data_IF_784770333090
#
_entry.id   IF_784770333090
#
_cell.length_a   1.000
_cell.length_b   1.000
_cell.length_c   1.000
_cell.angle_alpha   90.00
_cell.angle_beta   90.00
_cell.angle_gamma   90.00
#
_symmetry.space_group_name_H-M   'P 1'
#
loop_
_entity.id
_entity.type
_entity.pdbx_description
1 polymer ?
#
# COMPACT_ATOMS: atom_id res chain seq x y z
N UNK A 1 9.73 -13.13 -9.34
CA UNK A 1 10.46 -13.85 -8.35
C UNK A 1 10.49 -12.96 -7.38
N UNK A 2 9.43 -13.45 -6.35
CA UNK A 2 9.06 -12.67 -5.17
C UNK A 2 9.18 -13.18 -3.93
N UNK A 3 10.96 -13.07 -3.88
CA UNK A 3 11.41 -13.61 -2.77
C UNK A 3 11.85 -12.52 -1.46
N UNK A 4 11.65 -11.27 -1.46
CA UNK A 4 11.01 -10.20 -0.61
C UNK A 4 10.18 -10.35 0.39
N UNK A 5 9.18 -10.72 0.27
CA UNK A 5 8.15 -10.30 1.21
C UNK A 5 7.94 -12.21 2.27
N UNK A 6 7.81 -11.38 3.75
CA UNK A 6 7.81 -12.36 4.71
C UNK A 6 6.27 -13.56 4.56
N UNK A 7 6.62 -14.76 4.78
CA UNK A 7 5.64 -15.68 4.92
C UNK A 7 4.39 -15.24 5.52
N UNK A 8 4.29 -14.10 6.10
CA UNK A 8 3.19 -13.85 7.13
C UNK A 8 2.60 -13.01 6.19
N UNK A 9 2.91 -11.84 5.51
CA UNK A 9 2.26 -10.75 4.62
C UNK A 9 1.77 -11.51 3.42
N UNK A 10 2.49 -12.32 2.68
CA UNK A 10 2.36 -13.65 1.72
C UNK A 10 0.66 -14.36 2.50
N UNK A 11 0.86 -15.15 3.20
CA UNK A 11 -0.27 -15.92 4.15
C UNK A 11 -1.58 -14.88 4.04
N UNK A 12 -1.21 -14.13 5.16
CA UNK A 12 -2.53 -12.84 5.26
C UNK A 12 -3.41 -12.47 3.63
N UNK A 13 -2.15 -12.38 2.99
CA UNK A 13 -2.83 -11.79 1.29
C UNK A 13 -3.77 -12.73 0.68
N UNK A 14 -3.20 -14.54 0.89
CA UNK A 14 -4.02 -15.63 0.86
C UNK A 14 -5.10 -15.80 1.27
N UNK A 15 -5.13 -15.42 2.94
CA UNK A 15 -6.43 -15.50 3.04
C UNK A 15 -7.53 -14.61 2.81
N UNK A 16 -6.88 -13.48 2.73
CA UNK A 16 -7.73 -11.97 2.64
C UNK A 16 -8.69 -13.29 1.45
N UNK A 17 -8.33 -13.20 0.38
CA UNK A 17 -8.77 -13.66 -1.34
C UNK A 17 -9.61 -14.97 -0.75
N UNK A 18 -9.46 -15.60 0.51
CA UNK A 18 -10.17 -16.84 0.35
C UNK A 18 -11.52 -16.52 1.65
N UNK A 19 -11.56 -15.70 1.71
CA UNK A 19 -13.02 -14.91 3.12
C UNK A 19 -13.99 -14.15 2.68
N UNK A 20 -15.37 -14.49 2.59
CA UNK A 20 -16.29 -13.65 2.63
C UNK A 20 -16.47 -12.78 3.65
N UNK A 21 -17.51 -11.86 3.52
CA UNK A 21 -17.13 -10.65 4.28
C UNK A 21 -17.85 -10.62 5.84
N UNK A 22 -16.92 -9.59 6.53
CA UNK A 22 -16.90 -9.01 7.83
C UNK A 22 -15.99 -7.56 8.08
N UNK A 23 -14.83 -7.91 7.59
CA UNK A 23 -13.92 -6.52 7.86
C UNK A 23 -14.05 -5.68 6.89
N UNK A 24 -13.56 -4.00 7.62
CA UNK A 24 -13.77 -2.92 6.12
C UNK A 24 -12.65 -2.90 6.03
N UNK A 25 -12.12 -1.85 5.19
CA UNK A 25 -11.32 -1.82 4.08
C UNK A 25 -10.19 -1.74 5.34
N UNK A 26 -10.65 -0.52 5.81
CA UNK A 26 -9.51 0.27 7.33
C UNK A 26 -8.94 -0.61 8.28
N UNK A 27 -10.29 -2.03 8.31
CA UNK A 27 -9.70 -3.24 9.53
C UNK A 27 -8.28 -4.31 8.75
N UNK A 28 -8.48 -4.15 6.98
CA UNK A 28 -8.02 -5.24 6.57
C UNK A 28 -6.17 -4.71 6.39
N UNK A 29 -6.30 -2.63 6.34
CA UNK A 29 -5.40 -2.17 6.25
C UNK A 29 -4.39 -2.50 7.28
N UNK A 30 -4.94 -2.56 8.74
CA UNK A 30 -4.14 -2.38 9.97
C UNK A 30 -4.15 -3.56 10.44
N UNK A 31 -5.10 -4.66 10.26
CA UNK A 31 -4.64 -6.55 10.18
C UNK A 31 -3.75 -7.06 9.44
N UNK A 32 -3.25 -6.42 7.67
CA UNK A 32 -2.39 -6.65 7.22
C UNK A 32 -0.78 -6.14 7.31
N UNK A 33 -1.05 -4.58 7.97
CA UNK A 33 -0.18 -3.81 8.37
C UNK A 33 0.77 -4.76 9.62
N UNK A 34 0.02 -5.52 10.50
CA UNK A 34 0.49 -6.39 11.65
C UNK A 34 1.59 -7.41 11.16
N UNK A 35 1.30 -7.88 9.70
CA UNK A 35 1.97 -9.02 9.37
C UNK A 35 3.35 -8.41 8.43
N UNK A 36 3.42 -7.14 8.68
CA UNK A 36 4.57 -6.52 8.09
C UNK A 36 5.76 -6.47 8.67
N UNK A 37 6.96 -7.40 8.56
CA UNK A 37 7.87 -6.92 9.11
C UNK A 37 9.21 -5.89 8.98
N UNK A 38 10.62 -5.71 9.81
CA UNK A 38 11.05 -4.48 9.49
C UNK A 38 11.96 -5.50 8.36
N UNK A 39 12.12 -6.74 8.17
CA UNK A 39 12.78 -6.91 6.93
C UNK A 39 11.76 -6.66 5.91
N UNK A 40 10.73 -6.81 5.99
CA UNK A 40 9.78 -6.34 4.50
C UNK A 40 10.04 -4.85 4.13
N UNK A 41 9.90 -3.82 5.50
CA UNK A 41 10.07 -2.67 5.25
C UNK A 41 11.53 -2.34 4.65
N UNK A 42 12.68 -3.07 4.95
CA UNK A 42 14.11 -2.42 4.22
C UNK A 42 14.11 -3.38 3.04
N UNK A 43 13.36 -4.21 2.77
CA UNK A 43 13.19 -4.95 1.14
C UNK A 43 12.44 -3.83 0.18
N UNK A 44 11.64 -2.99 0.87
CA UNK A 44 10.89 -2.20 0.35
C UNK A 44 11.31 -1.38 -1.03
N UNK A 45 12.60 -0.95 -0.67
CA UNK A 45 13.50 -0.24 -2.00
C UNK A 45 13.36 -1.27 -2.97
N UNK A 46 13.58 -2.11 -2.92
CA UNK A 46 14.10 -3.15 -4.21
C UNK A 46 12.29 -3.60 -5.20
N UNK A 47 11.37 -3.23 -4.28
CA UNK A 47 10.10 -3.28 -5.07
C UNK A 47 9.29 -2.07 -5.88
N UNK A 48 10.27 -1.08 -4.91
CA UNK A 48 9.68 0.02 -5.32
C UNK A 48 9.31 0.53 -7.02
N UNK A 49 10.62 0.26 -8.01
CA UNK A 49 10.37 0.08 -9.48
C UNK A 49 9.19 -0.75 -9.94
N UNK A 50 9.01 -1.73 -9.07
CA UNK A 50 7.61 -2.51 -9.71
C UNK A 50 6.21 -2.01 -9.52
N UNK A 51 6.31 -1.94 -8.30
CA UNK A 51 5.00 -0.17 -7.74
C UNK A 51 4.79 0.56 -8.81
N UNK A 52 6.27 1.76 -9.12
CA UNK A 52 5.84 2.56 -10.15
C UNK A 52 5.69 2.10 -11.39
N UNK A 53 6.14 0.47 -12.31
CA UNK A 53 5.53 0.09 -13.70
C UNK A 53 4.20 0.03 -13.59
N UNK A 54 3.62 -0.69 -12.30
CA UNK A 54 2.44 -1.42 -12.00
C UNK A 54 1.64 -0.19 -12.21
N UNK A 55 1.46 0.96 -11.87
CA UNK A 55 0.53 2.17 -11.92
C UNK A 55 1.08 3.12 -12.93
N UNK A 56 2.11 3.18 -13.84
CA UNK A 56 2.13 3.93 -14.63
C UNK A 56 1.10 3.54 -15.91
N UNK A 57 0.54 2.64 -16.19
CA UNK A 57 -0.56 2.21 -17.02
C UNK A 57 -2.00 2.68 -16.68
N UNK A 58 -1.90 3.29 -15.41
CA UNK A 58 -3.48 3.74 -14.74
C UNK A 58 -3.79 4.73 -15.38
N UNK A 59 -3.73 5.10 -16.50
CA UNK A 59 -3.83 6.80 -17.19
C UNK A 59 -5.48 7.16 -16.70
N UNK A 60 -6.40 6.52 -16.11
CA UNK A 60 -7.60 6.89 -15.55
C UNK A 60 -7.92 7.22 -13.89
N UNK A 61 -6.91 6.95 -13.29
CA UNK A 61 -6.59 7.32 -11.93
C UNK A 61 -5.86 8.60 -11.89
N UNK A 62 -5.61 9.57 -11.86
CA UNK A 62 -4.03 10.65 -11.20
C UNK A 62 -4.01 10.59 -10.10
N UNK A 63 -5.35 10.64 -9.16
CA UNK A 63 -5.34 10.28 -8.07
C UNK A 63 -4.82 9.02 -7.06
N UNK A 64 -5.25 8.08 -7.54
CA UNK A 64 -4.39 6.32 -7.08
C UNK A 64 -3.18 6.89 -7.62
N UNK A 65 -2.57 7.30 -8.27
CA UNK A 65 -1.23 7.29 -8.80
C UNK A 65 -0.40 8.25 -8.05
N UNK A 66 -1.19 9.63 -7.50
CA UNK A 66 -0.85 10.53 -6.44
C UNK A 66 -0.33 9.28 -5.30
N UNK A 67 -1.32 9.16 -4.65
CA UNK A 67 -1.46 8.51 -3.52
C UNK A 67 -0.59 7.22 -3.70
N UNK A 68 0.03 6.91 -4.05
CA UNK A 68 0.53 5.66 -4.56
C UNK A 68 2.14 6.02 -4.58
N UNK A 69 2.31 7.20 -5.08
CA UNK A 69 4.16 7.83 -4.87
C UNK A 69 3.98 8.59 -3.75
N UNK A 70 2.77 9.04 -2.57
CA UNK A 70 3.55 10.05 -1.82
C UNK A 70 3.81 8.49 -0.50
N UNK A 71 2.86 7.51 -0.67
CA UNK A 71 3.12 6.26 0.19
C UNK A 71 4.18 5.39 0.16
N UNK A 72 4.81 5.70 -1.35
CA UNK A 72 6.29 5.06 -1.57
C UNK A 72 7.53 6.26 -1.41
N UNK A 73 6.79 7.50 -1.19
CA UNK A 73 8.25 8.33 -0.94
C UNK A 73 8.19 8.16 0.42
N UNK A 74 7.17 8.61 1.10
CA UNK A 74 7.30 8.25 2.86
C UNK A 74 8.05 6.91 3.33
N UNK A 75 7.77 5.15 2.49
CA UNK A 75 8.52 4.49 3.21
C UNK A 75 10.11 4.49 2.45
N UNK A 76 9.94 5.20 1.48
CA UNK A 76 11.52 5.59 0.71
C UNK A 76 12.34 6.50 1.82
N UNK A 77 11.84 7.14 2.56
CA UNK A 77 12.24 8.13 3.28
C UNK A 77 12.76 7.98 4.91
N UNK A 78 11.38 7.30 5.34
CA UNK A 78 11.41 6.72 6.92
C UNK A 78 12.46 5.81 6.94
N UNK A 79 13.22 5.67 7.56
CA UNK A 79 14.52 4.45 8.42
C UNK A 79 13.08 3.12 8.57
N UNK A 80 13.71 2.50 8.16
CA UNK A 80 13.31 0.71 8.02
C UNK A 80 12.95 0.66 9.84
N UNK A 81 14.01 0.73 10.74
CA UNK A 81 14.43 0.40 11.88
C UNK A 81 13.25 1.19 12.63
N UNK A 82 12.62 2.36 12.32
CA UNK A 82 11.63 3.11 13.10
C UNK A 82 10.14 2.38 12.99
N UNK A 83 9.60 1.12 12.07
CA UNK A 83 9.18 0.42 12.12
C UNK A 83 7.62 1.38 13.12
N UNK A 84 7.30 2.02 11.93
CA UNK A 84 5.76 3.10 12.93
C UNK A 84 5.14 2.08 12.49
N UNK A 85 3.49 2.14 13.03
CA UNK A 85 2.62 1.90 12.41
C UNK A 85 1.83 2.11 11.19
N UNK A 86 2.37 3.56 10.61
CA UNK A 86 2.20 4.28 9.46
C UNK A 86 3.00 3.89 8.43
N UNK A 87 4.16 3.31 8.38
CA UNK A 87 5.20 2.55 7.38
C UNK A 87 4.41 0.89 7.14
N UNK A 88 4.30 0.70 8.06
CA UNK A 88 3.44 -0.89 7.74
C UNK A 88 2.03 -0.88 7.19
N UNK A 89 1.29 -0.01 7.43
CA UNK A 89 0.10 0.04 6.62
C UNK A 89 0.65 0.56 5.15
N UNK A 90 1.30 1.58 4.84
CA UNK A 90 2.02 2.03 3.88
C UNK A 90 2.60 0.67 2.90
N UNK A 91 3.41 0.25 3.34
CA UNK A 91 4.15 -0.88 2.89
C UNK A 91 2.68 -1.75 2.53
N UNK A 92 2.09 -2.40 3.39
CA UNK A 92 1.10 -3.38 3.27
C UNK A 92 0.31 -3.37 1.82
N UNK A 93 -0.21 -2.23 1.56
CA UNK A 93 -1.23 -1.56 0.42
C UNK A 93 -0.38 -1.92 -0.97
N UNK A 94 1.00 -1.59 -0.87
CA UNK A 94 1.45 -1.18 -1.70
C UNK A 94 2.27 -2.98 -1.99
N UNK A 95 2.63 -3.46 -1.27
CA UNK A 95 2.45 -5.01 -1.66
C UNK A 95 1.22 -5.57 -1.91
N UNK A 96 0.14 -5.40 -1.60
CA UNK A 96 -0.92 -6.00 -1.97
C UNK A 96 -1.25 -5.60 -3.48
N UNK A 97 -0.69 -4.36 -3.57
CA UNK A 97 -1.11 -3.20 -4.92
C UNK A 97 -0.25 -4.16 -6.01
N UNK A 98 0.85 -5.05 -5.33
CA UNK A 98 1.78 -5.49 -6.36
C UNK A 98 1.35 -6.95 -6.90
N UNK A 99 0.57 -7.69 -5.32
CA UNK A 99 0.23 -8.98 -5.48
C UNK A 99 -0.74 -9.23 -6.49
N UNK A 100 -1.58 -7.85 -7.28
CA UNK A 100 -2.63 -8.15 -8.18
C UNK A 100 -3.50 -9.25 -8.37
N UNK A 101 -3.96 -9.90 -6.96
CA UNK A 101 -5.33 -10.40 -7.28
C UNK A 101 -6.47 -9.75 -6.82
N UNK A 102 -7.23 -9.66 -7.54
CA UNK A 102 -9.02 -9.45 -6.80
C UNK A 102 -9.57 -9.91 -5.95
N UNK A 103 -10.06 -8.64 -4.93
CA UNK A 103 -10.46 -9.27 -3.75
C UNK A 103 -11.96 -9.13 -3.61
N UNK A 104 -12.61 -8.48 -5.29
CA UNK A 104 -13.99 -8.67 -5.43
C UNK A 104 -14.16 -9.59 -6.21
N UNK A 105 -15.04 -10.80 -6.23
CA UNK A 105 -15.50 -11.46 -7.68
C UNK A 105 -16.35 -11.07 -8.02
N UNK A 106 -15.99 -10.17 -8.67
CA UNK A 106 -17.10 -9.57 -9.77
C UNK A 106 -16.44 -10.32 -11.36
N UNK A 107 -17.47 -10.67 -12.32
CA UNK A 107 -17.54 -11.35 -13.77
C UNK A 107 -17.16 -10.51 -14.38
N UNK A 108 -16.30 -9.43 -14.39
CA UNK A 108 -15.89 -9.14 -15.51
C UNK A 108 -14.40 -8.87 -15.34
N UNK A 109 -12.96 -9.07 -16.47
CA UNK A 109 -11.79 -8.99 -16.22
C UNK A 109 -10.90 -7.83 -16.00
N UNK A 110 -11.74 -6.79 -16.29
CA UNK A 110 -11.32 -5.22 -16.06
C UNK A 110 -11.47 -4.53 -15.02
N UNK A 111 -11.67 -4.85 -13.94
CA UNK A 111 -12.04 -4.00 -12.77
C UNK A 111 -11.01 -4.40 -11.33
N UNK A 112 -9.93 -5.09 -11.45
CA UNK A 112 -9.01 -5.21 -10.44
C UNK A 112 -8.34 -4.35 -9.54
N UNK A 113 -8.65 -2.83 -10.51
CA UNK A 113 -8.30 -1.68 -9.68
C UNK A 113 -9.22 -1.00 -8.78
N UNK A 114 -10.30 -1.18 -8.66
CA UNK A 114 -11.12 -0.34 -7.60
C UNK A 114 -10.83 -1.00 -6.00
N UNK A 115 -10.60 -2.55 -5.46
CA UNK A 115 -9.85 -2.74 -4.96
C UNK A 115 -8.42 -2.18 -4.20
N UNK A 116 -7.12 -2.30 -4.90
CA UNK A 116 -6.48 -1.49 -4.41
C UNK A 116 -6.63 -0.22 -4.27
N UNK A 117 -7.38 0.80 -5.33
CA UNK A 117 -7.92 2.24 -4.99
C UNK A 117 -8.50 2.43 -3.10
N UNK A 118 -9.88 1.68 -2.95
CA UNK A 118 -10.20 1.22 -1.57
C UNK A 118 -9.15 1.11 -0.48
N UNK A 119 -7.88 0.27 -0.61
CA UNK A 119 -7.04 -0.18 0.42
C UNK A 119 -6.13 0.92 0.29
N UNK A 120 -5.64 1.26 -0.97
CA UNK A 120 -4.42 2.60 -0.63
C UNK A 120 -5.25 4.04 -0.46
N UNK A 121 -6.44 4.18 -0.78
CA UNK A 121 -7.21 4.98 0.02
C UNK A 121 -7.48 4.96 1.61
N UNK A 122 -8.05 4.04 2.23
CA UNK A 122 -8.06 3.72 3.56
C UNK A 122 -6.45 3.75 4.33
N UNK A 123 -5.35 3.36 3.51
CA UNK A 123 -3.97 3.57 3.68
C UNK A 123 -3.63 5.39 4.44
N UNK A 124 -4.38 5.53 2.61
CA UNK A 124 -3.48 7.41 3.09
C UNK A 124 -4.47 8.29 4.02
N UNK A 125 -5.80 7.28 4.22
CA UNK A 125 -6.30 8.68 5.06
C UNK A 125 -6.22 8.29 6.93
N UNK A 126 -5.87 6.97 6.54
CA UNK A 126 -5.28 6.98 8.04
C UNK A 126 -4.21 7.35 8.60
N UNK A 127 -3.37 7.54 7.69
CA UNK A 127 -2.18 8.00 7.84
C UNK A 127 -1.80 9.75 7.61
N UNK A 128 -2.92 10.26 7.42
CA UNK A 128 -2.66 11.71 6.61
C UNK A 128 -2.02 12.62 7.64
N UNK A 129 -2.20 12.52 8.66
CA UNK A 129 -1.37 13.02 9.64
C UNK A 129 0.04 12.95 9.58
N UNK A 130 0.58 11.67 9.93
CA UNK A 130 2.06 11.20 9.89
C UNK A 130 2.38 11.52 8.23
N UNK A 131 2.05 11.39 7.51
CA UNK A 131 2.24 11.95 6.07
C UNK A 131 2.65 13.18 6.06
N UNK A 132 1.45 14.44 6.34
CA UNK A 132 1.54 15.94 6.06
C UNK A 132 2.56 15.96 6.96
N UNK A 133 3.16 15.54 8.05
CA UNK A 133 3.79 15.75 9.58
C UNK A 133 5.28 15.43 8.69
N UNK A 134 5.81 14.58 8.11
CA UNK A 134 6.90 13.70 7.33
C UNK A 134 6.87 15.02 6.11
N UNK A 135 5.90 15.10 5.07
CA UNK A 135 6.42 15.90 4.76
C UNK A 135 6.80 17.80 5.17
N UNK A 136 6.37 17.89 5.96
CA UNK A 136 6.24 19.67 6.44
C UNK A 136 8.01 19.19 7.49
N UNK A 137 8.49 18.30 7.65
CA UNK A 137 9.43 17.84 8.28
C UNK A 137 10.52 18.14 7.65
N UNK A 138 10.04 17.42 5.96
CA UNK A 138 11.46 17.98 4.65
C UNK A 138 11.12 18.85 3.79
N UNK A 139 10.39 19.90 4.80
CA UNK A 139 10.28 21.37 3.89
C UNK A 139 9.37 21.07 3.11
N UNK A 140 8.63 20.40 2.68
CA UNK A 140 7.86 20.15 0.98
C UNK A 140 6.49 20.86 1.07
N UNK A 141 5.93 21.31 0.33
CA UNK A 141 4.49 21.31 0.49
C UNK A 141 3.59 20.30 0.23
N UNK A 142 2.67 20.39 0.98
CA UNK A 142 1.28 19.04 0.36
C UNK A 142 0.72 18.86 -0.44
N UNK A 143 1.41 17.54 -1.34
CA UNK A 143 1.23 17.80 -2.81
C UNK A 143 -0.75 18.23 -2.82
N UNK A 144 -0.78 19.56 -3.07
CA UNK A 144 -2.33 19.48 -3.64
C UNK A 144 -3.24 18.15 -4.21
N UNK A 145 -4.43 17.56 -4.04
CA UNK A 145 -5.37 17.10 -5.02
C UNK A 145 -5.58 17.97 -5.82
N UNK A 146 -5.11 18.46 -7.15
CA UNK A 146 -5.59 18.59 -8.63
C UNK A 146 -5.81 17.95 -9.62
#
# INVERSE_FOLDING_TARGET
MHEHLSSSVSHYLAKMLGAGPAASTSEHVARGADCVSPADLAGFRFILPEVRRKVAPLGASRRLRQRVEILALFLKETPAAANTQAQREAAFVLFYLLHGHDLIPDSVPEIGLLDDALLIEAAFNRNLHDLRAHWAAHGRPWPLES
#
